data_IF_054554001770
#
_entry.id   IF_054554001770
#
_cell.length_a   1.000
_cell.length_b   1.000
_cell.length_c   1.000
_cell.angle_alpha   90.00
_cell.angle_beta   90.00
_cell.angle_gamma   90.00
#
_symmetry.space_group_name_H-M   'P 1'
#
loop_
_entity.id
_entity.type
_entity.pdbx_description
1 polymer ?
#
# COMPACT_ATOMS: atom_id res chain seq x y z
N UNK A 1 -49.19 -7.78 63.37
CA UNK A 1 -48.00 -8.64 63.13
C UNK A 1 -47.81 -8.76 61.80
N UNK A 2 -48.36 -8.28 60.82
CA UNK A 2 -48.44 -8.87 59.53
C UNK A 2 -47.42 -7.77 58.00
N UNK A 3 -46.96 -7.04 58.64
CA UNK A 3 -46.21 -5.55 58.18
C UNK A 3 -44.55 -5.93 58.40
N UNK A 4 -44.21 -6.04 59.98
CA UNK A 4 -42.72 -6.51 59.94
C UNK A 4 -42.38 -7.91 58.87
N UNK A 5 -43.28 -8.96 58.94
CA UNK A 5 -42.36 -10.22 58.06
C UNK A 5 -42.60 -9.85 56.43
N UNK A 6 -42.71 -8.75 55.80
CA UNK A 6 -42.88 -8.48 54.47
C UNK A 6 -41.81 -7.22 54.41
N UNK A 7 -41.35 -6.82 55.40
CA UNK A 7 -39.90 -6.16 54.74
C UNK A 7 -38.69 -7.26 55.27
N UNK A 8 -38.51 -7.70 55.70
CA UNK A 8 -37.11 -8.50 55.90
C UNK A 8 -37.52 -9.45 54.48
N UNK A 9 -38.25 -9.53 53.98
CA UNK A 9 -38.60 -10.90 53.07
C UNK A 9 -38.03 -10.14 51.78
N UNK A 10 -38.23 -8.67 51.65
CA UNK A 10 -37.64 -8.29 50.44
C UNK A 10 -35.92 -7.99 50.28
N UNK A 11 -35.69 -7.60 51.55
CA UNK A 11 -33.90 -6.96 52.02
C UNK A 11 -33.51 -8.39 51.90
N UNK A 12 -33.82 -9.36 52.11
CA UNK A 12 -33.42 -11.05 51.68
C UNK A 12 -33.29 -11.28 49.92
N UNK A 13 -34.31 -11.05 49.19
CA UNK A 13 -34.44 -10.98 48.28
C UNK A 13 -33.54 -9.79 46.92
N UNK A 14 -33.25 -8.79 47.48
CA UNK A 14 -32.30 -7.84 47.31
C UNK A 14 -30.90 -8.24 47.29
N UNK A 15 -30.66 -8.97 48.96
CA UNK A 15 -29.36 -9.54 48.83
C UNK A 15 -28.90 -10.80 47.82
N UNK A 16 -29.53 -11.54 47.43
CA UNK A 16 -29.59 -12.43 46.87
C UNK A 16 -29.51 -12.13 45.27
N UNK A 17 -30.28 -11.44 45.59
CA UNK A 17 -29.69 -10.27 43.16
C UNK A 17 -28.72 -9.89 43.15
N UNK A 18 -27.81 -9.14 44.61
CA UNK A 18 -26.69 -9.04 44.80
C UNK A 18 -25.58 -9.85 44.84
N UNK A 19 -25.52 -10.50 45.31
CA UNK A 19 -24.86 -11.46 45.24
C UNK A 19 -24.93 -12.60 44.17
N UNK A 20 -25.97 -12.52 43.60
CA UNK A 20 -25.54 -12.87 41.56
C UNK A 20 -25.06 -12.15 41.11
N UNK A 21 -25.23 -10.61 40.71
CA UNK A 21 -25.10 -9.75 40.11
C UNK A 21 -23.38 -9.93 40.75
N UNK A 22 -22.65 -10.15 41.65
CA UNK A 22 -21.48 -10.19 42.34
C UNK A 22 -20.70 -11.78 41.18
N UNK A 23 -21.11 -12.55 41.65
CA UNK A 23 -21.12 -13.85 40.88
C UNK A 23 -21.22 -13.46 39.50
N UNK A 24 -22.05 -13.18 38.50
CA UNK A 24 -21.90 -12.79 37.22
C UNK A 24 -21.00 -11.88 37.05
N UNK A 25 -20.87 -10.46 37.75
CA UNK A 25 -19.16 -10.01 37.59
C UNK A 25 -17.61 -10.38 37.54
N UNK A 26 -18.33 -11.62 38.43
CA UNK A 26 -16.87 -11.71 39.10
C UNK A 26 -16.52 -12.83 37.88
N UNK A 27 -17.55 -13.90 37.14
CA UNK A 27 -17.83 -14.78 35.94
C UNK A 27 -17.13 -13.64 34.41
N UNK A 28 -18.11 -12.86 34.39
CA UNK A 28 -17.56 -12.10 32.98
C UNK A 28 -15.91 -11.51 33.16
N UNK A 29 -15.41 -10.88 34.49
CA UNK A 29 -14.07 -10.80 34.82
C UNK A 29 -12.81 -11.92 34.65
N UNK A 30 -13.37 -12.92 34.78
CA UNK A 30 -12.69 -14.39 34.97
C UNK A 30 -12.24 -14.64 32.95
N UNK A 31 -13.69 -14.63 32.58
CA UNK A 31 -13.97 -14.93 31.31
C UNK A 31 -12.58 -13.71 30.55
N UNK A 32 -12.94 -12.54 30.97
CA UNK A 32 -12.38 -10.96 29.97
C UNK A 32 -10.99 -11.53 30.47
N UNK A 33 -10.43 -11.97 31.50
CA UNK A 33 -8.62 -12.56 32.19
C UNK A 33 -8.57 -13.38 31.17
N UNK A 34 -9.26 -14.54 30.69
CA UNK A 34 -8.55 -15.52 30.01
C UNK A 34 -8.48 -14.95 28.57
N UNK A 35 -9.74 -14.38 27.78
CA UNK A 35 -9.87 -13.90 26.88
C UNK A 35 -8.26 -13.08 26.60
N UNK A 36 -7.96 -12.00 27.71
CA UNK A 36 -6.90 -11.35 27.61
C UNK A 36 -5.17 -12.17 27.49
N UNK A 37 -5.68 -12.94 27.76
CA UNK A 37 -4.41 -14.55 27.95
C UNK A 37 -4.37 -15.45 26.92
N UNK A 38 -5.43 -15.46 26.36
CA UNK A 38 -5.33 -16.07 24.87
C UNK A 38 -4.72 -15.23 24.17
N UNK A 39 -5.48 -13.89 24.10
CA UNK A 39 -4.24 -12.68 23.25
C UNK A 39 -2.84 -12.53 23.59
N UNK A 40 -2.67 -12.42 24.61
CA UNK A 40 -1.28 -12.25 24.76
C UNK A 40 -0.62 -13.63 24.34
N UNK A 41 -0.79 -14.76 24.38
CA UNK A 41 -0.13 -16.19 23.86
C UNK A 41 -0.21 -15.93 22.60
N UNK A 42 -1.23 -15.48 21.72
CA UNK A 42 -1.05 -15.36 20.63
C UNK A 42 -0.43 -13.91 20.00
N UNK A 43 -0.30 -12.83 20.82
CA UNK A 43 0.99 -11.89 20.61
C UNK A 43 2.28 -12.72 20.69
N UNK A 44 2.74 -13.29 21.53
CA UNK A 44 3.98 -14.46 21.72
C UNK A 44 4.16 -15.24 20.99
N UNK A 45 3.42 -16.04 19.84
CA UNK A 45 3.16 -17.06 18.98
C UNK A 45 3.86 -15.85 18.13
N UNK A 46 2.88 -14.73 17.48
CA UNK A 46 3.47 -14.13 16.30
C UNK A 46 4.26 -13.64 16.78
N UNK A 47 5.22 -13.28 17.87
CA UNK A 47 6.36 -12.56 17.68
C UNK A 47 7.26 -13.43 17.35
N UNK A 48 7.09 -14.47 17.76
CA UNK A 48 7.86 -16.44 17.48
C UNK A 48 8.06 -16.03 16.11
N UNK A 49 7.08 -16.31 15.35
CA UNK A 49 7.23 -16.48 13.98
C UNK A 49 7.53 -15.01 13.51
N UNK A 50 7.25 -14.33 13.83
CA UNK A 50 7.72 -12.96 13.33
C UNK A 50 9.76 -13.02 13.03
N UNK A 51 9.74 -13.46 15.02
CA UNK A 51 11.61 -13.91 14.90
C UNK A 51 11.76 -14.90 14.20
N UNK A 52 11.17 -15.54 13.61
CA UNK A 52 11.76 -16.99 12.46
C UNK A 52 11.93 -16.30 10.97
N UNK A 53 10.73 -15.49 10.80
CA UNK A 53 11.15 -14.78 9.68
C UNK A 53 12.23 -13.32 9.62
N UNK A 54 12.06 -12.72 10.99
CA UNK A 54 13.20 -11.68 10.87
C UNK A 54 14.69 -12.49 10.78
N UNK A 55 14.89 -14.12 10.87
CA UNK A 55 15.74 -14.37 10.55
C UNK A 55 16.24 -15.29 9.38
N UNK A 56 16.51 -14.44 8.31
CA UNK A 56 15.84 -15.20 6.71
C UNK A 56 16.50 -16.65 5.81
N UNK A 57 17.64 -16.38 6.98
CA UNK A 57 18.43 -17.46 6.86
C UNK A 57 18.21 -18.65 7.58
N UNK A 58 17.08 -18.76 8.43
CA UNK A 58 16.17 -19.77 8.40
C UNK A 58 15.63 -20.66 8.00
N UNK A 59 14.74 -19.83 7.23
CA UNK A 59 13.90 -20.41 5.87
C UNK A 59 14.92 -20.67 4.87
N UNK A 60 16.30 -20.22 4.46
CA UNK A 60 17.23 -20.64 3.30
C UNK A 60 17.64 -21.68 3.51
N UNK A 61 18.00 -22.23 5.30
CA UNK A 61 18.51 -23.53 5.46
C UNK A 61 17.67 -24.43 5.77
N UNK A 62 16.04 -24.30 5.49
CA UNK A 62 14.97 -25.44 5.36
C UNK A 62 14.41 -25.55 4.12
N UNK A 63 14.61 -24.61 3.30
CA UNK A 63 14.64 -24.58 2.05
C UNK A 63 15.96 -25.33 0.71
N UNK A 64 17.39 -24.61 1.70
CA UNK A 64 18.14 -25.35 0.60
C UNK A 64 18.59 -26.94 1.22
N UNK A 65 18.25 -27.56 0.69
CA UNK A 65 18.77 -29.28 1.10
C UNK A 65 20.07 -29.70 1.35
N UNK A 66 20.83 -29.91 1.57
CA UNK A 66 22.21 -30.24 1.79
C UNK A 66 22.57 -30.87 0.55
N UNK A 67 21.78 -31.09 -0.29
CA UNK A 67 22.15 -31.56 -1.89
C UNK A 67 22.71 -30.65 -2.44
N UNK A 68 22.12 -29.76 -2.28
CA UNK A 68 21.82 -28.08 -3.49
C UNK A 68 23.25 -27.33 -3.13
N UNK A 69 23.48 -26.98 -1.72
CA UNK A 69 24.57 -26.11 -1.22
C UNK A 69 25.85 -27.09 -1.55
N UNK A 70 26.13 -27.96 -1.64
CA UNK A 70 27.31 -29.07 -2.40
C UNK A 70 27.44 -28.78 -3.27
N UNK A 71 26.48 -28.65 -4.63
CA UNK A 71 26.59 -28.43 -5.89
C UNK A 71 27.10 -26.85 -5.87
N UNK A 72 26.64 -25.48 -5.58
CA UNK A 72 26.75 -24.54 -5.32
C UNK A 72 28.13 -23.97 -5.08
N UNK A 73 28.60 -24.47 -3.99
CA UNK A 73 30.36 -25.18 -3.44
C UNK A 73 31.10 -25.18 -4.24
N UNK A 74 30.93 -27.17 -5.01
CA UNK A 74 31.54 -27.22 -5.92
C UNK A 74 31.44 -26.41 -7.19
N UNK A 75 30.49 -25.79 -7.73
CA UNK A 75 30.62 -25.17 -9.20
C UNK A 75 31.58 -23.82 -8.59
N UNK A 76 31.61 -22.70 -7.84
CA UNK A 76 32.27 -21.95 -7.29
C UNK A 76 33.88 -21.70 -7.11
N UNK A 77 34.12 -23.46 -7.05
CA UNK A 77 35.85 -23.36 -6.44
C UNK A 77 36.77 -24.29 -7.98
N UNK A 78 36.04 -24.03 -9.29
CA UNK A 78 37.13 -24.85 -10.13
C UNK A 78 37.26 -23.77 -10.76
N UNK A 79 36.88 -22.32 -10.82
CA UNK A 79 37.60 -21.01 -11.74
C UNK A 79 38.72 -20.14 -11.36
N UNK A 80 39.64 -20.75 -11.06
CA UNK A 80 41.29 -20.15 -10.65
C UNK A 80 42.30 -21.17 -11.01
N UNK A 81 42.79 -21.34 -12.18
CA UNK A 81 44.32 -20.92 -12.30
C UNK A 81 44.22 -21.91 -14.05
N UNK A 82 44.78 -20.55 -14.55
CA UNK A 82 46.14 -20.60 -15.51
C UNK A 82 46.26 -19.34 -16.48
N UNK A 83 46.80 -18.49 -16.10
CA UNK A 83 47.83 -17.86 -17.30
C UNK A 83 47.89 -17.47 -18.70
N UNK A 84 47.56 -16.16 -19.02
CA UNK A 84 48.80 -15.14 -19.80
C UNK A 84 48.16 -15.18 -21.68
N UNK A 85 48.18 -14.44 -21.97
CA UNK A 85 47.94 -13.96 -23.85
C UNK A 85 48.83 -14.19 -24.40
N UNK A 86 48.78 -13.40 -25.70
CA UNK A 86 47.73 -12.59 -26.03
C UNK A 86 47.25 -12.61 -27.60
N UNK A 87 46.31 -11.13 -27.55
CA UNK A 87 46.53 -10.96 -29.25
C UNK A 87 44.82 -10.54 -29.82
N UNK A 88 44.84 -10.22 -29.91
CA UNK A 88 43.53 -8.84 -31.10
C UNK A 88 42.21 -9.47 -31.30
N UNK A 89 41.21 -8.99 -31.23
CA UNK A 89 40.16 -8.60 -31.88
C UNK A 89 39.28 -7.23 -31.47
N UNK A 90 39.29 -5.99 -31.84
CA UNK A 90 37.92 -5.67 -31.92
C UNK A 90 36.34 -5.74 -31.15
N UNK A 91 36.27 -4.55 -30.20
CA UNK A 91 35.23 -3.89 -30.08
C UNK A 91 33.75 -4.13 -31.18
N UNK A 92 33.13 -4.31 -29.61
CA UNK A 92 31.17 -3.84 -29.95
C UNK A 92 31.05 -3.84 -28.28
N UNK A 93 30.94 -2.38 -28.21
CA UNK A 93 29.94 -1.77 -26.89
C UNK A 93 28.95 -2.30 -26.60
N UNK A 94 28.47 -3.67 -25.89
CA UNK A 94 26.95 -3.47 -25.43
C UNK A 94 26.85 -2.95 -24.10
N UNK A 95 26.09 -1.39 -23.91
CA UNK A 95 25.81 -1.07 -22.50
C UNK A 95 24.68 -2.20 -21.93
N UNK A 96 25.42 -2.70 -20.74
CA UNK A 96 24.35 -2.55 -20.11
C UNK A 96 22.99 -2.59 -19.99
N UNK A 97 22.06 -3.81 -20.22
CA UNK A 97 20.85 -4.04 -19.61
C UNK A 97 20.74 -3.58 -17.99
N UNK A 98 20.50 -2.84 -17.97
CA UNK A 98 19.98 -2.32 -16.24
C UNK A 98 18.79 -2.95 -16.31
N UNK A 99 18.55 -4.41 -15.44
CA UNK A 99 17.59 -5.19 -15.01
C UNK A 99 16.82 -4.17 -13.97
N UNK A 100 15.90 -4.04 -14.65
CA UNK A 100 14.79 -3.68 -14.01
C UNK A 100 14.14 -4.26 -12.91
N UNK A 101 14.01 -3.37 -11.70
CA UNK A 101 13.59 -4.39 -10.66
C UNK A 101 12.22 -4.89 -10.66
N UNK A 102 12.10 -6.21 -11.38
CA UNK A 102 10.57 -6.82 -11.17
C UNK A 102 9.92 -7.00 -9.34
N UNK A 103 9.16 -5.42 -9.78
CA UNK A 103 8.22 -5.27 -8.52
C UNK A 103 6.71 -5.00 -9.25
N UNK A 104 6.46 -5.54 -10.38
CA UNK A 104 4.83 -5.36 -10.62
C UNK A 104 4.34 -6.74 -11.07
N UNK A 105 4.37 -7.31 -9.38
CA UNK A 105 3.84 -8.74 -9.55
C UNK A 105 3.49 -8.15 -7.94
N UNK A 106 3.45 -7.51 -6.99
CA UNK A 106 2.82 -7.04 -5.53
C UNK A 106 1.61 -7.27 -5.73
N UNK A 107 0.73 -7.43 -5.54
CA UNK A 107 -0.68 -7.34 -5.27
C UNK A 107 -1.44 -6.12 -5.12
N UNK A 108 -1.66 -5.46 -6.66
CA UNK A 108 -2.90 -4.73 -6.20
C UNK A 108 -3.90 -5.03 -6.03
N UNK A 109 -4.65 -5.23 -4.60
CA UNK A 109 -5.83 -5.72 -4.59
C UNK A 109 -6.67 -4.66 -4.87
N UNK A 110 -7.16 -4.78 -5.93
CA UNK A 110 -8.20 -4.17 -6.39
C UNK A 110 -7.95 -2.76 -6.05
N UNK A 111 -6.67 -2.36 -6.19
CA UNK A 111 -6.24 -0.86 -5.80
C UNK A 111 -7.74 -0.05 -6.63
N UNK A 112 -8.44 0.82 -6.16
CA UNK A 112 -9.82 1.46 -6.09
C UNK A 112 -9.29 2.20 -6.87
N UNK A 113 -9.71 2.29 -8.49
CA UNK A 113 -8.92 3.25 -8.97
C UNK A 113 -9.44 4.66 -8.75
N UNK A 114 -10.85 4.53 -8.43
CA UNK A 114 -10.67 5.93 -7.36
C UNK A 114 -9.46 6.53 -6.75
N UNK A 115 -8.75 5.58 -5.91
CA UNK A 115 -7.75 6.11 -5.21
C UNK A 115 -6.50 6.58 -6.05
N UNK A 116 -6.18 5.79 -6.83
CA UNK A 116 -5.30 6.91 -8.09
C UNK A 116 -5.83 7.78 -8.82
N UNK A 117 -7.11 8.38 -9.28
CA UNK A 117 -7.26 8.60 -9.88
C UNK A 117 -7.29 10.02 -8.48
N UNK A 118 -7.41 10.05 -7.45
CA UNK A 118 -7.88 11.18 -5.56
C UNK A 118 -5.89 11.55 -5.94
N UNK A 119 -5.39 10.26 -5.75
CA UNK A 119 -3.92 10.68 -5.54
C UNK A 119 -3.20 11.73 -7.41
N UNK A 120 -3.61 11.33 -8.50
CA UNK A 120 -3.55 12.43 -9.36
C UNK A 120 -4.30 13.73 -9.56
N UNK A 121 -5.44 13.23 -9.04
CA UNK A 121 -5.94 14.97 -9.07
C UNK A 121 -5.62 15.56 -7.36
N UNK A 122 -5.03 14.95 -6.76
CA UNK A 122 -4.21 15.52 -5.16
C UNK A 122 -2.67 16.38 -5.85
N UNK A 123 -1.90 15.42 -6.47
CA UNK A 123 -0.60 15.84 -6.92
C UNK A 123 -0.82 17.14 -8.01
N UNK A 124 -2.13 17.11 -8.90
CA UNK A 124 -2.58 18.18 -9.70
C UNK A 124 -2.68 19.90 -8.97
N UNK A 125 -3.35 19.42 -7.59
CA UNK A 125 -4.18 20.51 -6.71
C UNK A 125 -2.46 20.90 -6.43
N UNK A 126 -1.48 20.54 -5.50
CA UNK A 126 -0.49 20.86 -4.88
C UNK A 126 0.39 21.64 -6.17
N UNK A 127 0.43 20.88 -7.76
CA UNK A 127 0.94 21.38 -8.78
C UNK A 127 -0.07 22.91 -9.11
N UNK A 128 -1.11 23.36 -8.91
CA UNK A 128 -2.03 24.30 -9.15
C UNK A 128 -1.68 25.16 -8.38
N UNK A 129 -1.38 25.20 -6.71
CA UNK A 129 -1.00 26.04 -5.32
C UNK A 129 0.14 25.98 -5.59
N UNK A 130 1.83 25.67 -6.94
CA UNK A 130 2.75 26.46 -7.38
C UNK A 130 4.10 25.64 -6.64
N UNK A 131 3.33 24.75 -5.75
CA UNK A 131 4.28 23.37 -5.54
C UNK A 131 5.39 22.61 -6.83
N UNK A 132 6.42 23.03 -6.70
CA UNK A 132 7.05 21.91 -7.60
C UNK A 132 6.69 20.09 -7.28
N UNK A 133 7.95 19.53 -7.91
CA UNK A 133 8.12 18.09 -7.89
C UNK A 133 8.83 17.70 -6.58
N UNK A 134 9.61 18.37 -6.24
CA UNK A 134 10.59 17.98 -5.17
C UNK A 134 9.78 18.50 -3.85
N UNK A 135 9.03 19.66 -3.61
CA UNK A 135 8.01 19.42 -2.93
C UNK A 135 7.25 18.46 -2.61
N UNK A 136 6.44 18.48 -3.77
CA UNK A 136 5.31 17.22 -3.60
C UNK A 136 5.94 16.10 -3.14
N UNK A 137 7.17 15.21 -3.59
CA UNK A 137 8.03 14.32 -3.03
C UNK A 137 7.93 14.82 -1.80
N UNK A 138 8.74 15.47 -1.00
CA UNK A 138 8.84 15.67 0.52
C UNK A 138 7.66 15.75 1.08
N UNK A 139 6.70 16.25 0.61
CA UNK A 139 4.98 16.33 1.37
C UNK A 139 4.65 14.83 1.28
N UNK A 140 4.49 14.04 0.18
CA UNK A 140 3.96 12.49 -0.27
C UNK A 140 4.92 11.32 1.12
N UNK A 141 6.12 11.94 0.97
CA UNK A 141 7.05 10.81 2.49
C UNK A 141 6.42 11.18 3.76
N UNK A 142 6.47 12.92 3.90
CA UNK A 142 5.72 13.06 5.45
C UNK A 142 4.60 12.42 5.30
N UNK A 143 3.70 12.65 4.79
CA UNK A 143 2.44 12.40 4.77
C UNK A 143 1.88 10.57 4.81
N UNK A 144 3.22 9.74 4.25
CA UNK A 144 3.05 8.20 4.14
C UNK A 144 3.81 8.16 5.48
N UNK A 145 4.95 8.97 6.13
CA UNK A 145 5.13 8.62 7.63
C UNK A 145 4.01 8.95 8.04
N UNK A 146 3.16 9.52 8.22
CA UNK A 146 2.25 10.24 8.98
C UNK A 146 0.78 9.36 9.28
N UNK A 147 0.62 7.98 7.95
CA UNK A 147 -0.07 7.37 7.49
C UNK A 147 -1.48 7.95 7.33
N UNK A 148 -1.21 9.20 6.88
CA UNK A 148 -1.99 9.90 5.88
C UNK A 148 -2.65 9.61 4.33
N UNK A 149 -1.46 8.81 3.76
CA UNK A 149 -1.19 8.32 2.59
C UNK A 149 -1.15 6.76 3.03
N UNK A 150 -1.42 6.05 1.73
CA UNK A 150 -1.45 4.56 2.06
C UNK A 150 0.20 4.58 1.72
N UNK A 151 0.75 3.26 2.19
CA UNK A 151 2.24 3.06 2.07
C UNK A 151 2.54 2.51 1.06
N UNK A 152 3.91 3.05 0.18
CA UNK A 152 3.95 2.81 -0.86
C UNK A 152 3.69 4.12 -2.00
N UNK A 153 2.87 5.35 -1.38
CA UNK A 153 2.01 6.17 -2.04
C UNK A 153 3.20 7.35 -2.79
N UNK A 154 4.19 7.20 -1.64
CA UNK A 154 5.07 8.35 -2.24
C UNK A 154 5.82 8.17 -3.08
N UNK A 155 6.04 6.75 -3.34
CA UNK A 155 6.81 6.37 -5.18
C UNK A 155 6.16 6.33 -6.20
N UNK A 156 4.76 6.22 -5.75
CA UNK A 156 3.96 6.55 -7.52
C UNK A 156 3.65 7.89 -7.31
N UNK A 157 3.50 8.73 -6.54
CA UNK A 157 3.36 10.38 -6.48
C UNK A 157 4.62 10.72 -7.12
N UNK A 158 5.92 9.91 -7.29
CA UNK A 158 7.28 10.55 -7.34
C UNK A 158 7.37 10.10 -9.25
N UNK A 159 6.66 9.08 -9.45
CA UNK A 159 6.48 8.82 -10.85
C UNK A 159 5.59 9.29 -11.61
N UNK A 160 4.38 9.54 -11.04
CA UNK A 160 3.57 10.48 -11.39
C UNK A 160 3.78 11.97 -11.83
N UNK A 161 3.87 12.80 -10.43
CA UNK A 161 4.18 14.22 -10.78
C UNK A 161 4.88 14.68 -11.75
N UNK A 162 6.03 14.12 -12.61
CA UNK A 162 6.60 14.51 -13.44
C UNK A 162 5.86 14.35 -15.18
N UNK A 163 5.40 13.90 -14.83
CA UNK A 163 4.19 13.06 -15.65
C UNK A 163 3.06 14.24 -15.97
N UNK A 164 2.28 14.46 -14.96
CA UNK A 164 1.30 15.44 -14.49
C UNK A 164 1.86 16.89 -14.79
N UNK A 165 2.85 17.41 -14.62
CA UNK A 165 3.07 18.70 -14.82
C UNK A 165 3.86 18.44 -16.60
N UNK A 166 4.22 17.79 -16.85
CA UNK A 166 4.34 17.82 -18.38
C UNK A 166 2.53 18.11 -19.51
N UNK A 167 1.82 17.35 -18.48
CA UNK A 167 0.51 17.31 -19.29
C UNK A 167 -0.10 18.77 -18.78
N UNK A 168 0.35 19.31 -17.93
CA UNK A 168 -0.09 20.39 -17.44
C UNK A 168 0.54 21.76 -18.02
N UNK A 169 1.81 21.34 -18.76
CA UNK A 169 2.17 22.25 -19.38
C UNK A 169 1.80 22.16 -21.47
N UNK A 170 1.34 21.01 -21.84
CA UNK A 170 0.50 20.90 -22.73
C UNK A 170 -0.98 21.32 -22.97
N UNK A 171 -1.63 22.28 -21.57
CA UNK A 171 -3.04 22.51 -21.44
C UNK A 171 -3.50 21.23 -21.70
N UNK A 172 -3.48 20.05 -21.14
CA UNK A 172 -4.63 19.19 -20.59
C UNK A 172 -5.77 19.55 -19.41
N UNK A 173 -6.41 18.82 -18.92
CA UNK A 173 -6.85 18.90 -18.09
C UNK A 173 -6.95 17.69 -17.08
N UNK A 174 -7.18 17.66 -16.00
CA UNK A 174 -6.86 16.74 -14.46
C UNK A 174 -7.94 15.57 -15.74
N UNK A 175 -9.39 16.01 -15.99
CA UNK A 175 -9.85 15.17 -15.92
C UNK A 175 -9.46 13.99 -17.18
N UNK A 176 -8.61 14.61 -18.74
CA UNK A 176 -8.38 13.97 -19.81
C UNK A 176 -7.13 12.89 -19.23
N UNK A 177 -6.02 13.50 -18.51
CA UNK A 177 -5.07 12.57 -18.00
C UNK A 177 -5.42 11.37 -16.87
N UNK A 178 -6.84 11.79 -16.28
CA UNK A 178 -7.23 10.62 -15.65
C UNK A 178 -8.04 9.85 -16.56
N UNK A 179 -8.77 10.26 -17.59
CA UNK A 179 -9.32 9.17 -18.70
C UNK A 179 -8.15 8.30 -19.67
N UNK A 180 -7.39 9.20 -19.64
CA UNK A 180 -6.01 8.33 -20.51
C UNK A 180 -5.50 7.30 -19.42
N UNK A 181 -5.35 7.46 -18.44
CA UNK A 181 -4.73 6.09 -17.59
C UNK A 181 -6.06 5.25 -17.63
N UNK A 182 -7.20 5.67 -17.26
CA UNK A 182 -7.93 4.88 -17.48
C UNK A 182 -8.31 3.94 -18.92
N UNK A 183 -7.69 4.42 -19.88
CA UNK A 183 -7.89 3.72 -21.21
C UNK A 183 -6.81 2.86 -21.35
N UNK A 184 -5.64 3.05 -21.07
CA UNK A 184 -4.78 2.42 -20.57
C UNK A 184 -4.81 1.15 -19.41
N UNK A 185 -5.14 1.17 -18.61
CA UNK A 185 -5.88 0.53 -17.52
C UNK A 185 -6.58 -0.77 -17.97
N UNK A 186 -7.99 -0.30 -18.87
CA UNK A 186 -8.38 -1.08 -19.84
C UNK A 186 -8.13 -1.68 -20.96
N UNK A 187 -7.08 -0.99 -21.58
CA UNK A 187 -6.25 -1.80 -22.59
C UNK A 187 -5.20 -2.83 -21.75
N UNK A 188 -4.80 -2.84 -20.56
CA UNK A 188 -3.98 -3.75 -19.97
C UNK A 188 -4.81 -5.03 -19.24
N UNK A 189 -6.07 -4.52 -19.61
CA UNK A 189 -7.13 -5.70 -19.28
C UNK A 189 -7.86 -5.75 -18.00
N UNK A 190 -7.53 -4.52 -17.16
CA UNK A 190 -8.18 -4.42 -16.02
C UNK A 190 -9.61 -4.34 -15.67
N UNK A 191 -10.37 -4.83 -14.79
CA UNK A 191 -11.68 -4.76 -14.69
C UNK A 191 -12.09 -3.24 -14.31
N UNK A 192 -12.27 -2.49 -14.60
CA UNK A 192 -13.13 -0.85 -14.34
C UNK A 192 -14.07 -0.78 -14.71
N UNK A 193 -14.92 -0.14 -13.10
CA UNK A 193 -16.28 0.11 -13.37
C UNK A 193 -16.61 1.38 -14.30
N UNK A 194 -17.85 1.14 -14.88
CA UNK A 194 -18.01 2.07 -16.17
C UNK A 194 -18.82 3.25 -15.98
N UNK A 195 -19.17 3.25 -14.38
CA UNK A 195 -19.98 4.26 -13.80
C UNK A 195 -18.82 5.56 -13.46
N UNK A 196 -17.53 5.07 -13.04
CA UNK A 196 -16.69 5.81 -12.40
C UNK A 196 -16.02 6.68 -14.12
N UNK A 197 -16.10 6.05 -15.10
CA UNK A 197 -15.46 6.75 -16.16
C UNK A 197 -16.40 7.65 -16.69
N UNK A 198 -17.78 7.21 -17.00
CA UNK A 198 -18.95 8.11 -17.63
C UNK A 198 -18.84 9.31 -16.50
N UNK A 199 -18.79 9.54 -15.22
CA UNK A 199 -18.69 10.54 -14.37
C UNK A 199 -17.40 11.71 -14.94
N UNK A 200 -16.28 11.09 -14.96
CA UNK A 200 -15.09 11.43 -15.72
C UNK A 200 -15.20 11.84 -17.09
N UNK A 201 -16.06 11.41 -17.80
CA UNK A 201 -15.90 11.75 -19.16
C UNK A 201 -17.05 13.11 -19.46
N UNK A 202 -17.97 12.51 -18.69
CA UNK A 202 -18.90 14.01 -18.66
C UNK A 202 -18.29 15.49 -17.87
N UNK A 203 -17.83 15.43 -16.80
CA UNK A 203 -16.68 16.20 -16.28
C UNK A 203 -15.75 16.62 -17.62
N UNK A 204 -15.30 15.90 -17.81
CA UNK A 204 -14.12 16.61 -19.28
C UNK A 204 -15.39 17.31 -20.17
N UNK A 205 -15.50 16.79 -20.52
CA UNK A 205 -16.65 17.38 -21.68
C UNK A 205 -17.56 18.01 -20.98
N UNK A 206 -17.93 18.66 -20.26
CA UNK A 206 -18.39 19.85 -19.73
C UNK A 206 -17.51 21.12 -19.39
N UNK A 207 -16.46 20.58 -18.94
CA UNK A 207 -15.55 21.43 -18.57
C UNK A 207 -14.63 22.16 -20.30
N UNK A 208 -14.87 21.19 -21.42
CA UNK A 208 -14.64 21.52 -23.16
C UNK A 208 -15.87 22.34 -23.85
N UNK A 209 -16.76 22.35 -22.68
CA UNK A 209 -17.96 23.18 -23.43
C UNK A 209 -18.29 24.14 -22.40
N UNK A 210 -17.84 24.05 -21.49
CA UNK A 210 -17.73 25.22 -20.54
C UNK A 210 -16.91 26.46 -20.40
N UNK A 211 -15.64 26.26 -21.39
CA UNK A 211 -14.68 27.09 -22.27
C UNK A 211 -14.60 28.24 -23.10
N UNK A 212 -14.57 29.28 -22.62
CA UNK A 212 -15.00 30.28 -24.07
C UNK A 212 -13.83 30.22 -25.03
N UNK A 213 -14.21 30.30 -26.23
CA UNK A 213 -13.34 30.45 -27.24
C UNK A 213 -12.36 31.35 -27.37
N UNK A 214 -11.30 31.46 -26.58
CA UNK A 214 -10.57 32.51 -26.42
C UNK A 214 -9.27 32.05 -26.02
N UNK A 215 -8.27 31.64 -27.17
CA UNK A 215 -6.73 31.57 -26.52
C UNK A 215 -6.19 31.10 -27.76
N UNK A 216 -6.76 31.75 -28.63
CA UNK A 216 -6.02 31.75 -30.38
C UNK A 216 -5.50 33.24 -30.47
N UNK A 217 -4.46 33.74 -30.00
CA UNK A 217 -3.75 34.82 -29.77
C UNK A 217 -2.71 34.25 -30.78
N UNK A 218 -2.96 34.94 -32.05
CA UNK A 218 -1.50 35.11 -32.98
C UNK A 218 -0.46 35.46 -31.78
N UNK A 219 0.99 35.05 -31.92
CA UNK A 219 1.90 35.73 -32.21
C UNK A 219 2.30 35.37 -33.19
N UNK A 220 2.44 36.98 -34.24
CA UNK A 220 3.01 37.54 -35.32
C UNK A 220 4.76 37.44 -35.17
#
# INVERSE_FOLDING_TARGET
>A
MSSEKSGIRGDLDLRDEVEKLKSGVDKAISELKCEIEDLKNALVELKSSLNEIENPFNLLSSLVSDEDFKKITAQAGAAEKEKVGPEKAEEKREEERVKEPHLLGAVLSEADYNTCISLIKWVWTLLDLGFDIDDIEKISRYCEFFSLLQKGSSHYISLIAPAVEKARALNLSDDVVALSIYGAAKASGAKVKIEDVTDLAFNALRKLISRPPESIGLKR
#
